data_IF_653877584664
#
_entry.id   IF_653877584664
#
_cell.length_a   1.000
_cell.length_b   1.000
_cell.length_c   1.000
_cell.angle_alpha   90.00
_cell.angle_beta   90.00
_cell.angle_gamma   90.00
#
_symmetry.space_group_name_H-M   'P 1'
#
loop_
_entity.id
_entity.type
_entity.pdbx_description
1 polymer ?
#
# COMPACT_ATOMS: atom_id res chain seq x y z
N UNK A 1 22.57 0.76 -5.74
CA UNK A 1 21.30 1.91 -5.70
C UNK A 1 20.52 1.59 -6.79
N UNK A 2 20.54 1.62 -7.98
CA UNK A 2 20.15 1.26 -9.52
C UNK A 2 19.38 0.03 -9.27
N UNK A 3 20.23 -1.24 -9.12
CA UNK A 3 19.24 -2.68 -9.13
C UNK A 3 18.33 -2.65 -7.94
N UNK A 4 18.51 -2.05 -6.75
CA UNK A 4 17.70 -1.95 -5.27
C UNK A 4 16.31 -1.22 -5.81
N UNK A 5 16.87 -0.15 -6.32
CA UNK A 5 15.33 1.09 -6.98
C UNK A 5 14.86 0.13 -7.84
N UNK A 6 15.61 -1.17 -9.40
CA UNK A 6 14.55 -1.48 -10.04
C UNK A 6 13.69 -2.95 -9.84
N UNK A 7 14.29 -3.51 -8.46
CA UNK A 7 13.66 -4.84 -7.78
C UNK A 7 12.75 -4.03 -7.16
N UNK A 8 13.02 -3.02 -6.21
CA UNK A 8 11.43 -2.54 -5.36
C UNK A 8 10.33 -1.33 -6.61
N UNK A 9 10.57 -0.94 -7.54
CA UNK A 9 10.01 -0.82 -8.43
C UNK A 9 8.96 -1.54 -8.72
N UNK A 10 9.72 -3.11 -9.66
CA UNK A 10 9.10 -4.25 -10.00
C UNK A 10 8.36 -5.00 -8.66
N UNK A 11 8.73 -5.26 -7.92
CA UNK A 11 7.56 -5.78 -7.03
C UNK A 11 6.18 -4.67 -6.12
N UNK A 12 6.95 -3.28 -6.44
CA UNK A 12 5.92 -2.31 -5.73
C UNK A 12 4.82 -2.72 -7.20
N UNK A 13 5.02 -2.64 -8.54
CA UNK A 13 4.01 -2.82 -9.49
C UNK A 13 3.48 -4.27 -9.48
N UNK A 14 4.29 -4.96 -9.25
CA UNK A 14 4.01 -6.55 -9.31
C UNK A 14 2.33 -6.49 -8.06
N UNK A 15 2.78 -6.01 -6.94
CA UNK A 15 1.81 -5.77 -5.78
C UNK A 15 0.61 -5.29 -6.66
N UNK A 16 0.71 -3.84 -6.96
CA UNK A 16 -0.23 -2.49 -7.48
C UNK A 16 -1.11 -4.02 -8.28
N UNK A 17 -0.81 -4.75 -9.44
CA UNK A 17 -1.34 -5.49 -10.28
C UNK A 17 -2.39 -6.91 -9.51
N UNK A 18 -1.73 -7.10 -8.60
CA UNK A 18 -2.36 -7.87 -7.65
C UNK A 18 -3.26 -7.38 -7.02
N UNK A 19 -3.43 -6.52 -6.32
CA UNK A 19 -4.10 -5.78 -5.37
C UNK A 19 -5.41 -5.32 -5.92
N UNK A 20 -5.38 -4.86 -7.41
CA UNK A 20 -6.20 -4.18 -8.22
C UNK A 20 -7.25 -5.61 -9.04
N UNK A 21 -6.44 -6.80 -9.49
CA UNK A 21 -6.96 -7.48 -9.72
C UNK A 21 -7.91 -8.22 -8.60
N UNK A 22 -7.49 -8.13 -7.45
CA UNK A 22 -8.44 -8.86 -6.58
C UNK A 22 -9.71 -7.86 -6.01
N UNK A 23 -9.39 -7.10 -6.17
CA UNK A 23 -10.34 -5.41 -6.40
C UNK A 23 -11.74 -5.58 -7.29
N UNK A 24 -11.22 -5.90 -8.65
CA UNK A 24 -11.79 -6.09 -9.92
C UNK A 24 -12.74 -7.17 -9.80
N UNK A 25 -11.97 -8.20 -9.44
CA UNK A 25 -13.15 -9.52 -9.16
C UNK A 25 -14.54 -9.17 -8.38
N UNK A 26 -14.26 -8.49 -7.82
CA UNK A 26 -15.34 -8.29 -6.61
C UNK A 26 -16.38 -7.34 -6.93
N UNK A 27 -16.35 -6.54 -7.84
CA UNK A 27 -17.03 -5.55 -8.66
C UNK A 27 -17.43 -4.62 -7.56
N UNK A 28 -15.74 -3.99 -7.00
CA UNK A 28 -15.68 -2.49 -6.20
C UNK A 28 -15.60 -1.43 -7.17
N UNK A 29 -15.03 -2.26 -8.45
CA UNK A 29 -15.12 -1.38 -9.62
C UNK A 29 -16.05 -1.72 -10.43
N UNK A 30 -17.01 -1.39 -10.72
CA UNK A 30 -17.64 -1.95 -11.94
C UNK A 30 -17.29 -1.38 -13.08
N UNK A 31 -16.46 -2.67 -13.92
CA UNK A 31 -16.50 -2.49 -15.83
C UNK A 31 -16.62 -3.35 -16.36
N UNK A 32 -17.93 -3.52 -17.64
CA UNK A 32 -17.68 -4.73 -18.02
C UNK A 32 -17.74 -5.51 -19.09
N UNK A 33 -18.29 -6.61 -19.23
CA UNK A 33 -17.13 -7.85 -19.48
C UNK A 33 -16.04 -7.60 -20.28
N UNK A 34 -15.10 -6.85 -20.97
CA UNK A 34 -14.25 -6.20 -21.90
C UNK A 34 -12.90 -6.62 -21.47
N UNK A 35 -12.82 -6.64 -19.90
CA UNK A 35 -11.99 -6.63 -18.96
C UNK A 35 -10.22 -6.76 -19.02
N UNK A 36 -10.30 -7.78 -20.15
CA UNK A 36 -8.65 -7.44 -20.37
C UNK A 36 -8.04 -6.21 -21.17
N UNK A 37 -8.62 -5.96 -22.33
CA UNK A 37 -8.60 -4.99 -22.84
C UNK A 37 -8.62 -3.76 -21.86
N UNK A 38 -9.15 -3.34 -21.48
CA UNK A 38 -9.36 -1.89 -20.79
C UNK A 38 -8.47 -1.59 -19.28
N UNK A 39 -7.70 -3.12 -18.80
CA UNK A 39 -6.72 -2.91 -18.16
C UNK A 39 -5.40 -2.14 -18.72
N UNK A 40 -5.28 -2.25 -19.73
CA UNK A 40 -4.52 -1.16 -20.36
C UNK A 40 -4.75 0.02 -21.30
N UNK A 41 -6.23 0.23 -21.29
CA UNK A 41 -6.84 1.75 -21.52
C UNK A 41 -6.86 2.80 -20.68
N UNK A 42 -7.51 2.46 -19.34
CA UNK A 42 -7.67 3.42 -18.20
C UNK A 42 -7.12 3.58 -16.78
N UNK A 43 -6.24 2.75 -16.79
CA UNK A 43 -5.63 2.65 -15.34
C UNK A 43 -3.83 1.81 -15.28
N UNK A 44 -3.76 2.12 -16.70
CA UNK A 44 -2.40 1.60 -16.99
C UNK A 44 -1.00 2.48 -16.57
N UNK A 45 -1.51 3.71 -15.76
CA UNK A 45 -0.58 4.70 -15.34
C UNK A 45 -0.41 4.29 -13.14
N UNK A 46 -1.35 3.23 -13.06
CA UNK A 46 -1.26 2.71 -11.88
C UNK A 46 0.02 2.33 -11.19
N UNK A 47 0.12 0.98 -12.12
CA UNK A 47 1.25 0.01 -11.74
C UNK A 47 2.42 0.62 -11.67
N UNK A 48 3.10 1.62 -12.87
CA UNK A 48 4.18 2.28 -12.66
C UNK A 48 4.25 3.82 -11.65
N UNK A 49 3.05 4.06 -11.07
CA UNK A 49 2.96 5.09 -10.65
C UNK A 49 2.97 4.58 -8.82
N UNK A 50 2.26 3.30 -8.98
CA UNK A 50 3.03 2.15 -7.41
C UNK A 50 4.02 1.99 -7.06
N UNK A 51 5.17 1.09 -8.29
CA UNK A 51 6.34 1.00 -8.58
C UNK A 51 7.20 2.04 -8.14
N UNK A 52 7.21 3.06 -8.96
CA UNK A 52 7.86 4.59 -8.51
C UNK A 52 7.58 4.85 -7.22
N UNK A 53 6.45 4.80 -6.62
CA UNK A 53 6.66 5.41 -5.24
C UNK A 53 7.12 4.29 -3.91
N UNK A 54 7.36 3.12 -4.41
CA UNK A 54 8.05 2.22 -4.05
C UNK A 54 9.20 1.75 -3.76
N UNK A 55 9.53 2.29 -5.02
CA UNK A 55 11.05 2.50 -4.87
C UNK A 55 11.91 3.69 -4.17
N UNK A 56 10.86 5.06 -4.72
CA UNK A 56 11.12 5.86 -3.33
C UNK A 56 11.31 5.46 -2.00
N UNK A 57 10.07 5.09 -1.83
CA UNK A 57 9.78 4.83 -0.33
C UNK A 57 10.55 3.42 0.41
N UNK A 58 11.30 2.41 -0.51
CA UNK A 58 12.05 1.62 0.04
C UNK A 58 13.12 2.14 0.28
N UNK A 59 14.15 3.28 -0.69
CA UNK A 59 15.17 3.87 -0.39
C UNK A 59 15.21 4.92 0.65
N UNK A 60 14.19 4.97 0.60
CA UNK A 60 13.88 6.51 1.98
C UNK A 60 14.18 5.92 2.98
N UNK A 61 13.23 4.70 3.48
CA UNK A 61 13.50 4.12 4.62
C UNK A 61 14.93 3.52 5.42
N UNK A 62 15.61 3.14 4.51
CA UNK A 62 17.01 3.02 5.35
C UNK A 62 17.91 4.23 5.68
N UNK A 63 17.43 5.00 4.76
CA UNK A 63 18.21 6.71 4.62
C UNK A 63 17.86 7.24 6.17
N UNK A 64 16.71 7.43 6.43
CA UNK A 64 15.89 8.11 7.80
C UNK A 64 16.35 6.85 8.74
N UNK A 65 16.72 5.25 8.77
CA UNK A 65 16.78 4.96 9.69
C UNK A 65 18.30 5.18 9.84
N UNK A 66 19.20 5.24 9.22
CA UNK A 66 20.93 5.41 9.21
C UNK A 66 21.03 7.07 10.12
N UNK A 67 19.62 8.31 9.93
CA UNK A 67 20.29 9.09 10.30
C UNK A 67 19.73 9.35 11.76
N UNK A 68 18.21 8.63 12.16
CA UNK A 68 17.75 8.53 13.53
C UNK A 68 18.76 7.15 14.37
N UNK A 69 19.91 6.47 13.27
CA UNK A 69 20.45 6.14 15.05
C UNK A 69 19.71 4.24 14.88
N UNK A 70 18.66 4.49 14.56
CA UNK A 70 17.98 2.82 14.56
C UNK A 70 18.82 2.02 14.33
N UNK A 71 19.01 1.52 15.28
CA UNK A 71 20.08 0.23 15.16
C UNK A 71 19.26 -0.63 14.38
N UNK A 72 20.34 -1.51 13.38
CA UNK A 72 19.42 -2.47 12.21
C UNK A 72 19.36 -3.97 13.36
N UNK A 73 18.33 -3.77 14.62
CA UNK A 73 18.08 -4.59 15.88
C UNK A 73 17.04 -5.73 15.20
N UNK A 74 16.36 -5.85 13.69
CA UNK A 74 15.98 -6.77 13.67
C UNK A 74 16.39 -7.70 13.13
N UNK A 75 17.07 -8.61 12.92
CA UNK A 75 17.45 -10.11 12.63
C UNK A 75 16.20 -10.45 11.31
N UNK A 76 16.17 -9.62 10.60
CA UNK A 76 14.81 -9.47 9.87
C UNK A 76 14.96 -10.64 8.52
N UNK A 77 14.29 -11.96 8.60
CA UNK A 77 14.20 -12.79 8.01
C UNK A 77 13.30 -12.51 6.40
N UNK A 78 14.05 -12.78 5.34
CA UNK A 78 13.31 -12.80 4.18
C UNK A 78 11.54 -13.60 4.44
N UNK A 79 12.29 -14.45 5.32
CA UNK A 79 10.62 -14.79 5.85
C UNK A 79 9.84 -14.09 7.09
N UNK A 80 10.12 -12.85 7.29
CA UNK A 80 9.39 -12.32 7.92
C UNK A 80 8.86 -10.72 6.78
N UNK A 81 9.59 -10.83 6.09
CA UNK A 81 9.10 -9.58 5.04
C UNK A 81 8.28 -10.41 4.23
N UNK A 82 8.58 -12.13 3.90
CA UNK A 82 7.14 -12.37 3.10
C UNK A 82 6.15 -12.77 3.72
N UNK A 83 5.72 -12.92 4.85
CA UNK A 83 4.92 -12.95 6.11
C UNK A 83 4.02 -11.46 5.96
N UNK A 84 5.05 -10.36 6.33
CA UNK A 84 4.19 -8.96 6.03
C UNK A 84 3.93 -8.55 4.85
N UNK A 85 4.18 -9.27 3.49
CA UNK A 85 3.39 -8.96 2.15
C UNK A 85 2.38 -9.73 2.37
N UNK A 86 2.41 -10.94 2.96
CA UNK A 86 0.87 -11.80 3.14
C UNK A 86 -0.48 -10.90 3.51
N UNK A 87 0.18 -10.78 4.70
CA UNK A 87 -0.83 -9.69 5.81
C UNK A 87 -1.37 -8.87 5.26
N UNK A 88 -0.52 -7.59 4.11
CA UNK A 88 -0.83 -6.60 3.68
C UNK A 88 -1.77 -6.91 2.59
N UNK A 89 -1.17 -8.11 1.46
CA UNK A 89 -2.48 -8.30 0.87
C UNK A 89 -3.59 -9.02 1.22
N UNK A 90 -3.71 -9.50 2.95
CA UNK A 90 -4.65 -9.96 2.68
C UNK A 90 -5.59 -8.91 3.19
N UNK A 91 -4.91 -7.66 4.55
CA UNK A 91 -6.12 -6.33 4.67
C UNK A 91 -6.57 -5.95 3.52
N UNK A 92 -5.79 -5.63 2.54
CA UNK A 92 -6.61 -5.25 1.12
C UNK A 92 -7.35 -6.26 0.36
N UNK A 93 -7.64 -7.41 0.78
CA UNK A 93 -8.42 -8.28 0.22
C UNK A 93 -9.60 -8.53 1.05
N UNK A 94 -9.61 -8.33 2.22
CA UNK A 94 -10.58 -8.16 3.46
C UNK A 94 -11.34 -6.33 3.59
N UNK A 95 -10.74 -5.49 3.09
CA UNK A 95 -11.27 -4.20 2.76
C UNK A 95 -11.88 -4.09 1.72
N UNK A 96 -11.78 -5.15 0.47
CA UNK A 96 -12.65 -5.16 -0.39
C UNK A 96 -13.83 -6.27 -0.40
N UNK A 97 -13.50 -7.05 0.29
CA UNK A 97 -14.10 -8.49 0.42
C UNK A 97 -15.80 -8.30 2.10
N UNK A 98 -15.25 -7.50 2.87
CA UNK A 98 -15.85 -6.94 4.20
C UNK A 98 -16.81 -6.14 4.03
N UNK A 99 -18.35 -6.82 3.85
CA UNK A 99 -19.27 -5.71 3.89
C UNK A 99 -19.73 -5.74 5.34
N UNK A 100 -19.20 -4.89 6.11
CA UNK A 100 -19.79 -4.33 7.57
C UNK A 100 -21.12 -3.72 7.61
N UNK A 101 -21.47 -3.47 8.46
CA UNK A 101 -22.83 -2.91 8.56
C UNK A 101 -22.12 -1.10 8.79
N UNK A 102 -21.58 -0.68 9.03
CA UNK A 102 -20.75 0.79 9.32
C UNK A 102 -19.47 0.81 9.35
N UNK A 103 -19.36 1.78 8.15
CA UNK A 103 -18.08 2.07 7.70
C UNK A 103 -16.86 2.73 8.58
N UNK A 104 -17.30 2.94 9.98
CA UNK A 104 -16.31 3.12 10.96
C UNK A 104 -16.13 1.65 11.86
N UNK A 105 -16.78 0.66 12.01
CA UNK A 105 -16.57 -0.38 12.37
C UNK A 105 -14.84 -0.92 11.27
N UNK A 106 -15.31 -0.92 9.70
CA UNK A 106 -14.37 -1.36 8.52
C UNK A 106 -13.04 -0.58 9.19
N UNK A 107 -13.51 0.86 9.30
CA UNK A 107 -11.99 1.44 9.22
C UNK A 107 -11.24 1.40 10.20
N UNK A 108 -12.04 1.10 11.21
CA UNK A 108 -11.17 1.13 13.03
C UNK A 108 -10.26 -0.83 13.13
N UNK A 109 -11.30 -1.70 12.30
CA UNK A 109 -10.55 -2.44 11.85
C UNK A 109 -9.25 -2.87 11.20
N UNK A 110 -9.63 -1.85 9.96
CA UNK A 110 -7.92 -2.02 9.35
C UNK A 110 -7.36 -1.57 9.76
N UNK A 111 -7.63 -0.18 10.34
CA UNK A 111 -6.35 0.74 11.11
C UNK A 111 -5.80 -0.11 12.07
N UNK A 112 -6.55 -1.48 13.62
CA UNK A 112 -6.17 -1.74 14.26
C UNK A 112 -5.36 -2.62 13.29
N UNK A 113 -6.03 -3.13 12.42
CA UNK A 113 -4.82 -4.36 11.52
C UNK A 113 -3.29 -4.24 10.82
N UNK A 114 -3.64 -2.79 10.52
CA UNK A 114 -2.39 -2.07 9.93
C UNK A 114 -1.16 -1.69 11.10
N UNK A 115 -1.95 -0.93 12.13
CA UNK A 115 -0.67 -0.89 13.23
C UNK A 115 -0.54 -2.37 13.95
N UNK A 116 -1.19 -3.40 14.24
CA UNK A 116 -0.85 -4.30 14.43
C UNK A 116 -0.02 -5.44 13.61
N UNK A 117 -0.11 -4.80 11.72
CA UNK A 117 1.56 -5.13 10.83
C UNK A 117 2.78 -4.45 11.15
N UNK A 118 2.60 -3.47 11.43
CA UNK A 118 3.73 -2.62 12.25
C UNK A 118 4.28 -2.71 13.32
N UNK A 119 3.38 -3.30 14.22
CA UNK A 119 3.88 -3.42 15.37
C UNK A 119 4.74 -5.10 15.63
N UNK A 120 4.12 -5.97 14.76
CA UNK A 120 4.74 -7.40 14.79
C UNK A 120 5.79 -7.38 13.38
N UNK A 121 5.69 -6.52 12.52
CA UNK A 121 6.97 -7.06 11.59
C UNK A 121 8.07 -6.04 11.39
N UNK A 122 8.20 -4.45 12.11
CA UNK A 122 8.66 -3.67 12.13
C UNK A 122 9.11 -2.91 13.27
N UNK A 123 8.19 -2.18 13.77
CA UNK A 123 8.00 -1.38 15.62
C UNK A 123 9.15 -0.59 15.24
N UNK A 124 9.54 0.28 14.44
CA UNK A 124 10.36 1.09 13.59
C UNK A 124 9.82 2.10 14.23
N UNK A 125 10.65 3.85 14.78
CA UNK A 125 9.73 5.09 14.58
C UNK A 125 10.05 5.37 13.22
N UNK A 126 10.77 5.16 12.49
CA UNK A 126 10.87 5.89 11.48
C UNK A 126 9.85 5.16 10.59
N UNK A 127 9.38 4.03 10.63
CA UNK A 127 8.25 3.01 9.50
C UNK A 127 7.17 3.97 10.03
N UNK A 128 6.68 3.95 11.59
CA UNK A 128 5.57 4.79 11.72
C UNK A 128 5.26 6.17 11.14
N UNK A 129 6.38 6.87 11.62
CA UNK A 129 6.20 8.31 10.88
C UNK A 129 6.01 8.11 9.35
N UNK A 130 6.90 7.89 8.39
CA UNK A 130 6.47 7.58 7.45
C UNK A 130 5.68 6.95 6.52
N UNK A 131 5.20 5.90 7.47
CA UNK A 131 4.12 5.41 7.73
C UNK A 131 2.93 5.95 7.17
N UNK A 132 2.64 7.14 7.86
CA UNK A 132 1.71 7.87 8.54
C UNK A 132 1.79 8.90 7.35
N UNK A 133 3.21 9.71 7.10
CA UNK A 133 3.41 10.64 6.07
C UNK A 133 2.93 10.42 4.83
N UNK A 134 3.22 8.85 4.55
CA UNK A 134 2.86 8.41 2.70
C UNK A 134 1.01 7.97 3.13
N UNK A 135 0.81 7.85 4.00
CA UNK A 135 -0.60 7.38 4.41
C UNK A 135 -1.66 8.77 3.76
N UNK A 136 -1.19 9.71 4.52
CA UNK A 136 -1.45 11.18 4.52
C UNK A 136 -1.67 11.81 3.02
N UNK A 137 -0.26 11.66 2.67
CA UNK A 137 0.15 12.71 1.05
C UNK A 137 -0.51 11.36 -0.71
N UNK A 138 -0.67 10.25 0.05
CA UNK A 138 -1.12 9.31 -0.85
C UNK A 138 -2.57 9.35 -1.00
N UNK A 139 -3.57 9.59 0.75
CA UNK A 139 -4.64 9.72 0.06
C UNK A 139 -5.86 11.10 -0.36
N UNK A 140 -4.44 12.29 -0.21
CA UNK A 140 -4.61 13.78 -0.61
C UNK A 140 -4.46 13.28 -2.42
N UNK A 141 -3.19 12.67 -2.78
CA UNK A 141 -3.24 12.68 -4.13
C UNK A 141 -4.13 11.74 -4.29
N UNK A 142 -4.88 11.15 -3.75
CA UNK A 142 -5.81 10.21 -4.64
C UNK A 142 -6.90 11.21 -4.53
N UNK A 143 -7.31 11.73 -3.71
CA UNK A 143 -8.59 13.12 -3.36
C UNK A 143 -8.62 13.59 -4.45
N UNK A 144 -7.14 14.71 -4.88
CA UNK A 144 -7.03 15.21 -6.06
C UNK A 144 -7.67 14.93 -7.39
N UNK A 145 -6.84 13.33 -7.49
CA UNK A 145 -7.29 12.64 -9.05
C UNK A 145 -9.04 12.28 -8.56
N UNK A 146 -9.30 12.16 -8.16
CA UNK A 146 -11.12 11.71 -8.14
C UNK A 146 -11.63 13.19 -8.16
N UNK A 147 -11.52 13.94 -7.88
CA UNK A 147 -11.97 15.43 -7.55
C UNK A 147 -11.86 15.96 -8.94
N UNK A 148 -11.12 15.90 -10.05
CA UNK A 148 -10.28 16.35 -11.42
C UNK A 148 -11.31 14.57 -12.53
N UNK A 149 -11.54 13.97 -11.84
CA UNK A 149 -12.84 13.33 -12.64
C UNK A 149 -11.49 11.99 -13.40
N UNK A 150 -10.39 11.43 -12.79
CA UNK A 150 -9.61 11.04 -13.03
C UNK A 150 -9.53 9.62 -12.88
N UNK A 151 -10.24 9.26 -11.56
CA UNK A 151 -10.54 8.14 -11.13
C UNK A 151 -11.65 8.18 -10.34
N UNK A 152 -12.99 6.85 -10.31
CA UNK A 152 -14.02 7.19 -9.59
C UNK A 152 -14.11 5.76 -8.45
N UNK A 153 -14.52 5.76 -7.66
CA UNK A 153 -15.07 4.78 -6.82
C UNK A 153 -16.45 4.18 -6.81
N UNK A 154 -16.83 3.03 -7.15
CA UNK A 154 -18.14 2.66 -6.76
C UNK A 154 -19.37 3.46 -5.83
N UNK A 155 -18.24 2.95 -4.77
CA UNK A 155 -19.32 3.49 -3.45
C UNK A 155 -18.31 4.39 -2.50
N UNK A 156 -18.36 5.56 -2.73
CA UNK A 156 -17.32 6.57 -1.61
C UNK A 156 -18.30 6.82 -0.42
N UNK A 157 -17.11 6.76 0.62
CA UNK A 157 -17.85 7.02 1.99
C UNK A 157 -17.60 7.90 2.77
N UNK A 158 -16.28 8.77 2.35
CA UNK A 158 -15.18 10.01 2.97
C UNK A 158 -15.10 10.83 1.70
N UNK A 159 -15.47 11.79 2.37
CA UNK A 159 -15.24 13.24 1.14
C UNK A 159 -14.66 12.40 -0.57
N UNK A 160 -15.37 11.79 -1.12
CA UNK A 160 -15.48 10.80 -2.72
C UNK A 160 -13.96 10.03 -2.49
N UNK A 161 -13.72 9.20 -1.40
CA UNK A 161 -12.89 8.19 -1.37
C UNK A 161 -13.66 7.10 -0.23
N UNK A 162 -12.62 5.73 -0.08
CA UNK A 162 -13.26 4.67 0.39
C UNK A 162 -12.06 5.33 1.67
N UNK A 163 -13.07 5.13 2.93
CA UNK A 163 -12.45 5.31 4.47
C UNK A 163 -11.07 4.38 4.58
N UNK A 164 -11.02 3.21 4.14
CA UNK A 164 -10.27 2.35 4.45
C UNK A 164 -8.48 2.32 3.92
N UNK A 165 -8.49 3.47 2.77
CA UNK A 165 -7.56 3.49 1.44
C UNK A 165 -6.30 4.13 2.81
N UNK A 166 -6.71 5.29 3.35
CA UNK A 166 -5.54 5.53 4.43
C UNK A 166 -4.57 3.87 4.87
N UNK A 167 -5.26 3.36 5.49
CA UNK A 167 -5.05 2.16 6.11
C UNK A 167 -4.20 1.10 4.67
N UNK A 168 -4.67 1.32 3.83
CA UNK A 168 -3.74 0.61 2.87
C UNK A 168 -2.28 1.00 2.72
N UNK A 169 -2.30 2.31 2.63
CA UNK A 169 -1.28 2.97 2.15
C UNK A 169 -0.02 3.19 3.03
N UNK A 170 -0.55 3.18 4.65
CA UNK A 170 0.25 2.60 5.74
C UNK A 170 0.82 1.63 5.82
N UNK A 171 -0.19 0.35 5.65
CA UNK A 171 0.53 -0.72 5.81
C UNK A 171 1.21 -1.18 4.47
N UNK A 172 0.99 -0.64 3.29
CA UNK A 172 2.27 -1.02 2.03
C UNK A 172 3.21 0.17 2.42
N UNK A 173 2.84 1.20 2.26
CA UNK A 173 4.36 1.78 2.84
C UNK A 173 5.12 0.94 4.12
N UNK A 174 4.59 0.95 5.57
CA UNK A 174 5.61 -0.17 5.88
C UNK A 174 5.68 -1.62 5.39
N UNK A 175 5.32 -2.50 4.82
CA UNK A 175 5.75 -3.46 3.91
C UNK A 175 6.76 -3.18 2.76
N UNK A 176 6.81 -2.02 2.08
CA UNK A 176 7.76 -1.70 0.77
C UNK A 176 9.19 -1.17 1.76
N UNK A 177 8.94 -0.33 2.91
CA UNK A 177 10.10 0.19 3.62
C UNK A 177 10.78 -1.17 4.29
N UNK A 178 10.12 -2.19 4.67
CA UNK A 178 10.86 -3.51 4.81
C UNK A 178 11.20 -4.22 4.13
N UNK A 179 10.66 -4.11 2.70
CA UNK A 179 11.72 -5.28 1.90
C UNK A 179 12.67 -3.97 1.56
N UNK A 180 12.84 -2.45 1.51
CA UNK A 180 13.94 -1.37 1.37
C UNK A 180 15.48 -1.93 2.08
N UNK A 181 15.08 -2.13 3.43
CA UNK A 181 15.51 -2.42 4.30
C UNK A 181 16.19 -3.70 4.29
N UNK A 182 15.29 -4.90 3.97
CA UNK A 182 16.58 -6.27 3.99
C UNK A 182 16.83 -6.00 2.51
N UNK A 183 16.41 -5.41 1.12
CA UNK A 183 17.70 -4.82 0.61
C UNK A 183 19.11 -4.00 0.69
N UNK A 184 18.95 -3.63 1.95
CA UNK A 184 19.76 -2.30 2.06
C UNK A 184 21.01 -2.94 3.19
N UNK A 185 20.72 -4.30 3.84
CA UNK A 185 21.37 -5.51 4.45
C UNK A 185 22.41 -6.06 3.44
#
# INVERSE_FOLDING_TARGET
LLQRSAVLFVVGAFLALVLNLLQIQRNVTLFPDEVISTLFSSAWWVPPCCGTAAAVVGLLYPCIDSHLGEPHKFKREWASVMRCIAVFVGINHASAKLDFANNVQLSLTLAALSLGLWWTFDRSRSGLGLGITIAFVATLITQFLVYNGVYQYTSPDFLYIRSWLPCIFFSGGVTVGNIGRQLAM
#
